data_IF_665010107823
#
_entry.id   IF_665010107823
#
_cell.length_a   1.000
_cell.length_b   1.000
_cell.length_c   1.000
_cell.angle_alpha   90.00
_cell.angle_beta   90.00
_cell.angle_gamma   90.00
#
_symmetry.space_group_name_H-M   'P 1'
#
loop_
_entity.id
_entity.type
_entity.pdbx_description
1 polymer ?
#
# COMPACT_ATOMS: atom_id res chain seq x y z
N UNK A 1 30.85 -18.19 13.69
CA UNK A 1 31.25 -17.28 15.11
C UNK A 1 29.70 -17.12 15.24
N UNK A 2 28.67 -17.57 15.79
CA UNK A 2 27.24 -16.53 16.36
C UNK A 2 27.31 -15.62 17.34
N UNK A 3 26.76 -14.76 16.93
CA UNK A 3 26.83 -13.41 17.76
C UNK A 3 25.79 -13.22 17.93
N UNK A 4 24.95 -13.69 19.17
CA UNK A 4 23.65 -13.46 19.54
C UNK A 4 23.53 -12.36 20.46
N UNK A 5 23.09 -11.32 19.72
CA UNK A 5 22.41 -9.96 19.76
C UNK A 5 21.93 -10.16 21.15
N UNK A 6 22.38 -8.96 22.18
CA UNK A 6 22.28 -8.65 23.26
C UNK A 6 20.39 -8.56 23.64
N UNK A 7 19.57 -7.82 22.77
CA UNK A 7 18.32 -7.92 22.62
C UNK A 7 17.55 -9.15 23.10
N UNK A 8 17.37 -10.32 22.81
CA UNK A 8 16.66 -11.14 22.78
C UNK A 8 16.96 -11.91 24.20
N UNK A 9 17.82 -11.57 24.87
CA UNK A 9 18.44 -11.74 26.62
C UNK A 9 17.28 -10.72 27.46
N UNK A 10 17.18 -9.57 27.09
CA UNK A 10 16.56 -8.78 27.72
C UNK A 10 14.98 -9.13 27.84
N UNK A 11 14.55 -9.44 26.31
CA UNK A 11 13.35 -9.41 26.72
C UNK A 11 12.78 -10.94 27.02
N UNK A 12 13.78 -11.88 27.54
CA UNK A 12 13.66 -12.97 27.59
C UNK A 12 13.29 -13.00 29.44
N UNK A 13 14.58 -11.61 30.19
CA UNK A 13 14.40 -11.28 31.21
C UNK A 13 13.29 -10.73 31.79
N UNK A 14 12.83 -9.70 31.08
CA UNK A 14 11.32 -9.13 31.14
C UNK A 14 10.67 -10.00 31.37
N UNK A 15 10.26 -11.12 30.35
CA UNK A 15 8.79 -12.09 30.12
C UNK A 15 8.79 -12.76 31.52
N UNK A 16 10.07 -13.46 31.89
CA UNK A 16 10.40 -14.25 33.24
C UNK A 16 10.31 -13.51 34.42
N UNK A 17 10.59 -11.76 34.46
CA UNK A 17 10.11 -11.46 35.61
C UNK A 17 8.56 -10.77 35.71
N UNK A 18 7.88 -10.32 34.37
CA UNK A 18 6.18 -10.13 34.27
C UNK A 18 5.68 -11.36 34.68
N UNK A 19 5.85 -12.90 34.69
CA UNK A 19 5.35 -14.07 34.87
C UNK A 19 5.36 -14.46 36.11
N UNK A 20 6.03 -13.68 37.18
CA UNK A 20 6.29 -14.04 39.01
C UNK A 20 5.01 -13.89 39.14
N UNK A 21 4.18 -14.51 39.96
CA UNK A 21 2.70 -14.46 40.57
C UNK A 21 2.66 -13.01 41.59
N UNK A 22 3.67 -13.01 42.10
CA UNK A 22 3.87 -11.75 42.85
C UNK A 22 3.77 -10.62 42.45
N UNK A 23 4.19 -10.38 41.16
CA UNK A 23 4.06 -9.10 40.89
C UNK A 23 3.09 -8.67 39.77
N UNK A 24 2.42 -9.94 39.33
CA UNK A 24 0.36 -9.75 38.95
C UNK A 24 -0.56 -8.98 39.89
N UNK A 25 -0.46 -9.24 41.43
CA UNK A 25 -0.24 -9.03 42.18
C UNK A 25 -0.37 -7.44 42.69
N UNK A 26 0.81 -7.45 42.40
CA UNK A 26 1.30 -5.73 43.06
C UNK A 26 1.08 -4.55 41.90
N UNK A 27 0.71 -4.79 41.14
CA UNK A 27 0.60 -3.57 39.46
C UNK A 27 -1.29 -3.01 40.12
N UNK A 28 -1.79 -4.15 40.07
CA UNK A 28 -3.52 -3.24 40.18
C UNK A 28 -3.52 -3.00 41.65
N UNK A 29 -2.56 -3.55 42.79
CA UNK A 29 -2.50 -3.08 44.11
C UNK A 29 -2.03 -1.61 44.19
N UNK A 30 -1.07 -1.49 43.27
CA UNK A 30 0.10 -0.07 43.27
C UNK A 30 -1.38 1.09 42.72
N UNK A 31 -1.97 0.70 41.38
CA UNK A 31 -3.01 1.30 41.00
C UNK A 31 -3.84 2.15 41.72
N UNK A 32 -4.84 0.68 42.24
CA UNK A 32 -5.82 1.19 42.99
C UNK A 32 -5.38 2.32 44.59
N UNK A 33 -3.77 1.54 45.04
CA UNK A 33 -3.37 2.43 45.88
C UNK A 33 -3.33 4.15 45.87
N UNK A 34 -2.92 3.93 44.35
CA UNK A 34 -2.74 5.29 43.89
C UNK A 34 -4.21 6.26 44.03
N UNK A 35 -4.84 5.74 43.42
CA UNK A 35 -6.24 7.01 43.71
C UNK A 35 -7.04 6.80 44.69
N UNK A 36 -6.62 6.12 46.23
CA UNK A 36 -6.91 6.60 47.46
C UNK A 36 -6.51 7.48 48.37
N UNK A 37 -5.02 7.84 48.02
CA UNK A 37 -3.86 8.02 49.09
C UNK A 37 -4.11 10.02 48.48
N UNK A 38 -4.91 10.66 49.19
CA UNK A 38 -4.33 12.18 49.74
C UNK A 38 -3.36 12.33 49.51
N UNK A 39 -3.08 13.62 48.76
CA UNK A 39 -1.54 14.24 49.12
C UNK A 39 -1.33 14.71 50.23
N UNK A 40 -0.17 13.74 51.06
CA UNK A 40 -0.28 13.53 52.75
C UNK A 40 1.53 13.44 52.11
N UNK A 41 2.51 14.46 52.39
CA UNK A 41 3.87 14.21 52.37
C UNK A 41 4.52 13.29 53.37
N UNK A 42 4.86 12.02 52.44
CA UNK A 42 5.70 10.93 53.32
C UNK A 42 7.54 11.49 52.52
N UNK A 43 7.73 12.18 53.22
CA UNK A 43 9.30 12.76 52.55
C UNK A 43 10.19 11.21 52.28
N UNK A 44 10.95 11.09 51.34
CA UNK A 44 12.28 10.03 51.05
C UNK A 44 11.97 8.78 50.45
N UNK A 45 10.98 7.95 50.92
CA UNK A 45 11.31 6.34 50.48
C UNK A 45 10.23 5.96 49.52
N UNK A 46 9.21 7.19 49.57
CA UNK A 46 7.66 7.22 48.66
C UNK A 46 8.26 8.18 47.42
N UNK A 47 8.91 8.73 47.70
CA UNK A 47 9.25 9.64 46.20
C UNK A 47 10.37 9.10 45.25
N UNK A 48 11.06 8.05 46.02
CA UNK A 48 12.00 6.88 45.04
C UNK A 48 11.08 6.04 44.25
N UNK A 49 10.02 5.62 45.20
CA UNK A 49 8.99 4.22 44.68
C UNK A 49 8.15 5.19 43.85
N UNK A 50 8.17 6.59 43.51
CA UNK A 50 6.92 6.97 42.75
C UNK A 50 7.69 7.07 41.34
N UNK A 51 9.07 7.86 41.47
CA UNK A 51 9.49 8.20 40.34
C UNK A 51 10.02 6.97 39.69
N UNK A 52 10.28 5.53 40.59
CA UNK A 52 10.38 4.56 39.72
C UNK A 52 9.03 4.13 38.86
N UNK A 53 8.02 4.07 39.93
CA UNK A 53 6.88 3.47 39.20
C UNK A 53 6.46 4.68 38.34
N UNK A 54 6.69 5.97 37.69
CA UNK A 54 6.38 6.91 36.75
C UNK A 54 7.40 6.74 35.52
N UNK A 55 8.52 6.39 35.62
CA UNK A 55 9.68 6.04 35.06
C UNK A 55 9.34 5.01 34.56
N UNK A 56 8.96 3.55 34.88
CA UNK A 56 8.65 2.63 34.04
C UNK A 56 7.21 2.36 33.29
N UNK A 57 6.31 3.66 34.08
CA UNK A 57 5.20 4.14 33.35
C UNK A 57 5.32 4.43 32.09
N UNK A 58 6.05 5.46 32.16
CA UNK A 58 6.81 6.41 30.95
C UNK A 58 7.50 5.56 29.88
N UNK A 59 8.08 4.25 30.64
CA UNK A 59 8.61 3.13 29.11
C UNK A 59 7.70 2.79 28.75
N UNK A 60 6.62 2.26 28.92
CA UNK A 60 5.55 1.41 28.63
C UNK A 60 4.92 2.25 27.57
N UNK A 61 4.92 3.70 27.81
CA UNK A 61 3.99 4.79 26.87
C UNK A 61 4.71 4.94 25.85
N UNK A 62 6.01 5.20 25.98
CA UNK A 62 6.61 5.36 24.89
C UNK A 62 7.09 3.96 23.89
N UNK A 63 7.10 2.55 24.52
CA UNK A 63 7.03 1.68 24.22
C UNK A 63 5.97 1.42 23.21
N UNK A 64 4.66 1.87 23.43
CA UNK A 64 3.40 1.54 22.46
C UNK A 64 3.29 2.60 21.68
N UNK A 65 3.59 3.93 21.89
CA UNK A 65 3.58 4.90 20.98
C UNK A 65 4.54 4.84 20.04
N UNK A 66 5.57 4.21 20.24
CA UNK A 66 6.67 3.83 19.02
C UNK A 66 6.50 2.69 18.30
N UNK A 67 5.94 1.88 18.84
CA UNK A 67 5.16 0.38 18.03
C UNK A 67 3.84 0.88 17.40
N UNK A 68 2.74 1.82 17.68
CA UNK A 68 2.10 2.66 17.05
C UNK A 68 2.59 3.11 15.47
N UNK A 69 3.75 4.02 15.99
CA UNK A 69 4.36 5.31 14.95
C UNK A 69 4.66 4.11 13.59
N UNK A 70 5.34 2.83 14.65
CA UNK A 70 6.42 1.88 13.53
C UNK A 70 5.22 1.13 12.76
N UNK A 71 3.96 0.80 13.17
CA UNK A 71 2.82 0.24 12.21
C UNK A 71 2.80 0.68 11.19
N UNK A 72 1.81 2.51 11.64
CA UNK A 72 1.76 3.81 10.81
C UNK A 72 3.13 3.60 9.44
N UNK A 73 4.43 3.73 10.00
CA UNK A 73 5.38 4.28 9.10
C UNK A 73 5.34 2.90 8.34
N UNK A 74 5.62 1.69 9.27
CA UNK A 74 4.94 0.69 7.53
C UNK A 74 3.68 0.58 6.75
N UNK A 75 3.18 1.04 7.13
CA UNK A 75 1.81 1.31 6.48
C UNK A 75 1.80 2.10 5.28
N UNK A 76 2.82 3.48 5.36
CA UNK A 76 3.03 4.78 5.02
C UNK A 76 4.29 4.31 3.52
N UNK A 77 5.00 3.24 4.57
CA UNK A 77 5.99 3.20 3.75
C UNK A 77 5.68 2.75 1.85
N UNK A 78 5.97 3.88 1.19
CA UNK A 78 5.96 3.67 -0.07
C UNK A 78 6.89 2.31 -0.87
N UNK A 79 7.02 1.97 -0.12
CA UNK A 79 8.18 0.72 -1.01
C UNK A 79 6.95 -0.23 -0.79
N UNK A 80 5.86 -0.74 0.09
CA UNK A 80 4.72 -1.20 0.39
C UNK A 80 3.47 -0.65 -0.39
N UNK A 81 3.23 0.64 -0.78
CA UNK A 81 2.30 1.06 -0.96
C UNK A 81 2.34 1.27 -2.77
N UNK A 82 3.64 1.84 -2.89
CA UNK A 82 3.86 2.39 -4.32
C UNK A 82 5.32 1.85 -4.33
N UNK A 83 5.18 0.43 -4.45
CA UNK A 83 6.10 -0.41 -5.13
C UNK A 83 6.60 0.23 -6.40
N UNK A 84 7.80 -0.56 -7.29
CA UNK A 84 7.97 -0.85 -8.79
C UNK A 84 6.76 -1.69 -9.31
N UNK A 85 6.18 -1.21 -10.51
CA UNK A 85 5.29 -1.83 -11.50
C UNK A 85 5.44 -3.61 -10.80
N UNK A 86 6.41 -3.79 -11.38
CA UNK A 86 7.09 -5.04 -11.51
C UNK A 86 7.05 -6.04 -10.08
N UNK A 87 6.84 -5.46 -8.87
CA UNK A 87 7.52 -5.99 -7.58
C UNK A 87 6.21 -5.40 -6.76
N UNK A 88 5.49 -5.27 -7.13
CA UNK A 88 3.80 -4.63 -6.39
C UNK A 88 3.47 -5.89 -5.14
N UNK A 89 4.19 -7.16 -5.66
CA UNK A 89 3.61 -8.00 -4.51
C UNK A 89 4.91 -8.57 -3.51
N UNK A 90 5.93 -7.91 -3.74
CA UNK A 90 6.98 -7.73 -3.03
C UNK A 90 8.45 -9.10 -3.82
N UNK A 91 7.78 -9.90 -4.92
CA UNK A 91 8.23 -10.66 -5.37
C UNK A 91 8.10 -10.15 -7.08
N UNK A 92 8.82 -10.67 -8.01
CA UNK A 92 8.29 -10.83 -9.58
C UNK A 92 7.66 -11.76 -10.08
N UNK A 93 6.96 -12.62 -8.95
CA UNK A 93 6.38 -14.17 -10.13
C UNK A 93 4.89 -13.94 -10.43
N UNK A 94 4.17 -13.07 -9.63
CA UNK A 94 3.01 -12.33 -10.19
C UNK A 94 2.93 -11.53 -11.33
N UNK A 95 3.92 -10.66 -11.16
CA UNK A 95 3.88 -9.85 -12.70
C UNK A 95 4.87 -10.43 -13.94
N UNK A 96 5.44 -11.79 -13.86
CA UNK A 96 6.03 -12.57 -14.80
C UNK A 96 4.46 -13.44 -15.07
N UNK A 97 3.56 -13.96 -14.31
CA UNK A 97 2.65 -14.39 -14.62
C UNK A 97 2.16 -13.57 -15.51
N UNK A 98 1.65 -12.70 -15.23
CA UNK A 98 0.97 -11.32 -16.03
C UNK A 98 1.38 -11.27 -17.03
N UNK A 99 2.60 -11.34 -16.99
CA UNK A 99 3.83 -10.57 -18.26
C UNK A 99 3.15 -12.22 -19.76
N UNK A 100 3.58 -13.26 -19.06
CA UNK A 100 3.82 -14.36 -19.93
C UNK A 100 2.08 -15.03 -20.03
N UNK A 101 0.95 -14.32 -19.79
CA UNK A 101 -0.36 -14.42 -19.76
C UNK A 101 -0.68 -13.42 -21.13
N UNK A 102 -0.32 -12.45 -20.64
CA UNK A 102 -0.51 -11.31 -21.87
C UNK A 102 0.13 -11.63 -23.04
N UNK A 103 1.46 -11.80 -23.50
CA UNK A 103 2.18 -12.16 -24.37
C UNK A 103 1.61 -13.44 -24.64
N UNK A 104 1.67 -14.84 -23.90
CA UNK A 104 1.34 -15.67 -24.89
C UNK A 104 -0.14 -16.17 -25.33
N UNK A 105 -1.13 -15.52 -24.97
CA UNK A 105 -2.73 -15.61 -24.75
C UNK A 105 -3.14 -14.09 -25.35
N UNK A 106 -3.11 -13.59 -24.30
CA UNK A 106 -4.07 -12.03 -24.67
C UNK A 106 -3.59 -11.04 -25.84
N UNK A 107 -2.38 -10.85 -26.05
CA UNK A 107 -1.92 -10.44 -27.51
C UNK A 107 -2.20 -11.16 -28.69
N UNK A 108 -2.52 -12.12 -28.90
CA UNK A 108 -2.63 -12.98 -30.40
C UNK A 108 -4.22 -12.90 -30.11
N UNK A 109 -4.85 -12.75 -29.05
CA UNK A 109 -6.13 -12.81 -28.87
C UNK A 109 -6.62 -11.51 -29.28
N UNK A 110 -6.12 -10.40 -28.78
CA UNK A 110 -6.46 -9.23 -29.50
C UNK A 110 -6.05 -9.15 -30.48
N UNK A 111 -5.06 -9.23 -31.00
CA UNK A 111 -4.65 -9.30 -32.54
C UNK A 111 -5.80 -10.14 -33.75
N UNK A 112 -6.41 -11.03 -32.81
CA UNK A 112 -6.94 -12.12 -33.97
C UNK A 112 -8.21 -11.20 -33.66
N UNK A 113 -8.71 -10.24 -32.87
CA UNK A 113 -10.48 -9.49 -32.86
C UNK A 113 -9.91 -7.81 -33.82
N UNK A 114 -8.92 -7.55 -34.26
CA UNK A 114 -8.23 -6.64 -34.53
C UNK A 114 -8.31 -6.87 -35.93
N UNK A 115 -7.61 -8.00 -36.54
CA UNK A 115 -8.04 -8.32 -37.58
C UNK A 115 -9.32 -8.76 -38.18
N UNK A 116 -9.89 -9.00 -37.39
CA UNK A 116 -11.82 -9.61 -37.90
C UNK A 116 -12.38 -7.95 -38.19
N UNK A 117 -12.45 -7.55 -37.11
CA UNK A 117 -12.72 -6.04 -37.48
C UNK A 117 -12.04 -5.25 -38.22
N UNK A 118 -10.82 -5.36 -39.09
CA UNK A 118 -10.40 -5.31 -39.85
C UNK A 118 -10.70 -5.29 -41.23
N UNK A 119 -11.14 -6.86 -41.55
CA UNK A 119 -11.81 -7.36 -42.59
C UNK A 119 -13.00 -6.91 -42.58
N UNK A 120 -14.11 -7.13 -41.71
CA UNK A 120 -15.01 -6.40 -41.64
C UNK A 120 -15.15 -4.97 -42.23
N UNK A 121 -14.69 -4.26 -41.35
CA UNK A 121 -14.43 -2.71 -41.99
C UNK A 121 -13.61 -2.49 -43.83
N UNK A 122 -12.92 -3.49 -43.90
CA UNK A 122 -12.56 -3.67 -45.24
C UNK A 122 -13.56 -3.96 -46.49
N UNK A 123 -14.62 -5.08 -45.92
CA UNK A 123 -15.99 -5.23 -47.09
C UNK A 123 -16.91 -4.41 -46.87
N UNK A 124 -17.17 -3.34 -45.98
CA UNK A 124 -18.08 -1.92 -45.82
C UNK A 124 -17.14 -0.87 -46.41
N UNK A 125 -16.15 -0.96 -46.78
CA UNK A 125 -15.28 0.07 -47.93
C UNK A 125 -15.91 -0.24 -49.01
N UNK A 126 -15.76 -1.71 -49.46
CA UNK A 126 -15.78 -2.72 -50.48
C UNK A 126 -17.45 -2.49 -51.25
N UNK A 127 -18.10 -2.21 -50.09
CA UNK A 127 -19.63 -2.18 -50.62
C UNK A 127 -19.79 -0.89 -51.03
N UNK A 128 -19.47 0.02 -50.31
CA UNK A 128 -20.01 1.27 -50.90
C UNK A 128 -19.38 1.71 -52.14
N UNK A 129 -17.79 1.34 -52.25
CA UNK A 129 -17.13 1.55 -54.03
C UNK A 129 -18.09 0.81 -54.97
N UNK A 130 -18.63 -0.27 -54.71
CA UNK A 130 -19.37 -0.68 -55.69
C UNK A 130 -20.72 0.14 -55.92
N UNK A 131 -21.13 0.94 -54.73
CA UNK A 131 -22.21 1.77 -54.88
C UNK A 131 -22.30 3.22 -55.71
N UNK A 132 -20.91 3.32 -55.64
CA UNK A 132 -20.53 4.91 -55.89
C UNK A 132 -19.84 5.36 -56.56
N UNK A 133 -19.22 4.51 -57.65
CA UNK A 133 -18.33 4.26 -58.85
C UNK A 133 -17.32 5.80 -58.65
N UNK A 134 -16.20 6.17 -57.21
CA UNK A 134 -15.73 7.30 -57.21
C UNK A 134 -14.32 6.59 -56.20
N UNK A 135 -13.53 7.42 -56.98
CA UNK A 135 -11.99 7.19 -56.03
C UNK A 135 -11.56 8.03 -54.60
N UNK A 136 -13.17 8.14 -53.69
CA UNK A 136 -12.54 8.43 -52.33
C UNK A 136 -12.19 7.07 -51.25
N UNK A 137 -12.43 5.75 -51.96
CA UNK A 137 -12.33 4.64 -51.60
C UNK A 137 -10.38 4.71 -51.14
N UNK A 138 -9.85 4.91 -51.93
CA UNK A 138 -8.82 4.67 -51.79
C UNK A 138 -8.37 5.20 -50.44
N UNK A 139 -8.49 6.68 -50.37
CA UNK A 139 -8.35 7.42 -49.08
C UNK A 139 -8.61 6.61 -48.06
N UNK A 140 -9.92 5.99 -48.23
CA UNK A 140 -10.31 5.39 -46.74
C UNK A 140 -9.59 3.87 -46.55
N UNK A 141 -9.28 3.06 -47.60
CA UNK A 141 -8.29 2.05 -47.05
C UNK A 141 -7.15 2.78 -47.17
N UNK A 142 -6.37 3.73 -47.31
CA UNK A 142 -5.06 3.67 -46.80
C UNK A 142 -5.38 4.27 -45.05
N UNK A 143 -6.41 4.90 -44.93
CA UNK A 143 -6.65 5.39 -43.61
C UNK A 143 -6.86 4.16 -42.55
N UNK A 144 -7.51 3.28 -43.40
CA UNK A 144 -8.01 2.01 -42.72
C UNK A 144 -6.47 1.23 -42.28
N UNK A 145 -5.31 1.55 -43.56
CA UNK A 145 -4.02 0.39 -42.78
C UNK A 145 -3.31 1.94 -41.65
N UNK A 146 -3.64 2.50 -41.85
CA UNK A 146 -2.72 3.11 -41.10
C UNK A 146 -3.34 3.34 -39.44
N UNK A 147 -4.10 3.41 -39.40
CA UNK A 147 -5.09 2.54 -38.15
C UNK A 147 -4.81 1.62 -38.00
N UNK A 148 -4.87 0.20 -38.54
CA UNK A 148 -4.64 -1.05 -38.34
C UNK A 148 -3.17 -1.13 -37.49
N UNK A 149 -2.57 -0.74 -38.28
CA UNK A 149 -0.56 -0.46 -37.36
C UNK A 149 -0.49 0.43 -36.54
N UNK A 150 -1.11 1.53 -36.39
CA UNK A 150 -1.34 2.19 -35.58
C UNK A 150 -1.68 1.11 -33.79
N UNK A 151 -2.92 0.90 -33.78
CA UNK A 151 -3.60 -0.26 -33.07
C UNK A 151 -2.15 -1.73 -32.86
N UNK A 152 -2.18 -1.62 -33.68
CA UNK A 152 -1.44 -3.39 -33.82
C UNK A 152 -0.43 -2.73 -32.91
N UNK A 153 0.69 -1.85 -33.19
CA UNK A 153 1.83 -1.22 -31.95
C UNK A 153 1.05 -0.81 -30.84
N UNK A 154 -0.36 -0.32 -30.60
CA UNK A 154 -0.43 0.21 -29.73
C UNK A 154 -0.92 -1.61 -28.76
N UNK A 155 -1.53 -2.20 -28.61
CA UNK A 155 -1.82 -3.85 -28.41
C UNK A 155 -0.34 -4.58 -28.11
N UNK A 156 1.02 -4.38 -28.97
CA UNK A 156 1.98 -5.70 -28.50
C UNK A 156 2.63 -4.46 -27.11
N UNK A 157 2.73 -3.30 -27.65
CA UNK A 157 3.14 -1.95 -26.28
C UNK A 157 2.16 -1.93 -25.43
N UNK A 158 0.89 -2.62 -25.06
CA UNK A 158 0.14 -2.24 -23.98
C UNK A 158 0.48 -2.22 -22.85
N UNK A 159 1.50 -3.09 -22.17
CA UNK A 159 2.04 -3.46 -21.08
C UNK A 159 3.24 -2.69 -20.48
N UNK A 160 4.05 -2.17 -21.83
CA UNK A 160 5.17 -1.49 -21.48
C UNK A 160 4.95 0.51 -21.60
N UNK A 161 3.41 0.35 -21.73
CA UNK A 161 2.88 2.10 -21.83
C UNK A 161 2.25 2.07 -20.36
N UNK A 162 1.51 1.18 -19.99
CA UNK A 162 0.62 0.83 -18.84
C UNK A 162 2.01 1.12 -17.41
N UNK A 163 3.31 0.24 -17.60
CA UNK A 163 4.26 0.42 -17.19
C UNK A 163 4.36 1.55 -16.54
N UNK A 164 4.86 2.05 -17.57
CA UNK A 164 5.52 3.81 -17.86
C UNK A 164 4.34 5.17 -17.10
N UNK A 165 2.94 4.76 -17.67
CA UNK A 165 2.32 5.41 -16.86
C UNK A 165 2.56 5.20 -15.12
N UNK A 166 2.48 3.99 -14.77
CA UNK A 166 2.43 3.96 -13.60
C UNK A 166 3.49 4.15 -12.86
N UNK A 167 4.98 4.10 -13.63
CA UNK A 167 5.98 4.34 -13.00
C UNK A 167 6.16 5.95 -12.75
N UNK A 168 5.34 6.92 -14.03
CA UNK A 168 5.26 8.28 -13.65
C UNK A 168 4.27 8.80 -12.35
N UNK A 169 3.44 7.99 -12.39
CA UNK A 169 2.71 8.07 -11.01
C UNK A 169 3.04 7.45 -9.84
N UNK A 170 4.03 6.89 -9.66
CA UNK A 170 4.61 6.56 -8.58
C UNK A 170 5.70 7.42 -8.27
N UNK A 171 6.80 7.98 -9.09
CA UNK A 171 7.05 9.45 -8.75
C UNK A 171 6.32 10.78 -7.96
N UNK A 172 5.11 10.88 -8.69
CA UNK A 172 4.35 11.85 -7.86
C UNK A 172 4.15 11.23 -6.72
N UNK A 173 3.60 10.25 -6.46
CA UNK A 173 2.77 9.66 -4.85
C UNK A 173 4.12 9.87 -4.15
N UNK A 174 5.58 8.65 -4.48
CA UNK A 174 6.29 9.14 -3.80
C UNK A 174 7.31 10.73 -3.41
N UNK A 175 6.17 11.48 -4.18
CA UNK A 175 6.96 13.10 -3.75
C UNK A 175 6.54 13.75 -2.61
N UNK A 176 4.92 13.39 -2.76
CA UNK A 176 3.97 13.31 -1.46
C UNK A 176 4.36 12.93 -0.20
N UNK A 177 4.68 11.17 -0.29
CA UNK A 177 4.84 10.72 1.10
C UNK A 177 6.30 11.12 1.43
N UNK A 178 6.95 11.25 0.61
CA UNK A 178 8.38 11.52 0.86
C UNK A 178 8.94 13.42 1.81
N UNK A 179 7.99 14.15 1.36
CA UNK A 179 7.88 15.51 2.19
C UNK A 179 6.91 15.32 3.46
N UNK A 180 6.19 14.68 3.51
CA UNK A 180 5.41 14.52 4.45
C UNK A 180 5.25 13.56 5.67
N UNK A 181 6.59 12.60 5.29
CA UNK A 181 6.92 11.40 6.16
C UNK A 181 6.36 12.29 7.66
N UNK A 182 4.88 11.74 7.90
CA UNK A 182 4.50 12.17 9.37
C UNK A 182 5.08 11.18 10.81
N UNK A 183 6.12 10.29 10.26
CA UNK A 183 6.71 8.96 11.36
C UNK A 183 8.01 9.42 11.58
N UNK A 184 8.52 10.49 10.96
CA UNK A 184 10.14 10.83 11.16
C UNK A 184 10.62 10.97 12.98
N UNK A 185 9.92 10.77 13.39
CA UNK A 185 10.58 11.06 14.84
C UNK A 185 9.57 10.33 16.25
N UNK A 186 10.28 8.98 16.36
CA UNK A 186 9.97 7.99 17.37
C UNK A 186 9.90 8.72 18.76
N UNK A 187 8.96 8.57 19.63
CA UNK A 187 9.09 9.31 20.64
C UNK A 187 10.53 8.56 21.57
N UNK A 188 10.98 10.26 22.17
CA UNK A 188 11.98 9.91 23.11
C UNK A 188 12.06 10.15 24.84
N UNK A 189 12.66 9.30 24.99
CA UNK A 189 12.55 9.59 26.48
C UNK A 189 13.43 11.07 27.26
N UNK A 190 14.24 11.64 26.43
CA UNK A 190 14.62 12.41 26.71
C UNK A 190 13.69 13.88 26.22
N UNK A 191 12.60 13.78 25.68
CA UNK A 191 11.75 14.90 25.45
C UNK A 191 10.44 15.00 26.05
N UNK A 192 10.52 13.41 27.37
CA UNK A 192 9.45 13.64 27.86
C UNK A 192 9.91 13.91 29.36
N UNK A 193 9.45 15.12 29.76
CA UNK A 193 10.15 15.56 31.16
C UNK A 193 9.23 14.71 32.45
N UNK A 194 9.72 13.57 32.90
CA UNK A 194 9.57 12.97 33.72
C UNK A 194 9.23 13.86 34.98
N UNK A 195 9.91 14.62 35.52
CA UNK A 195 9.26 15.45 36.94
C UNK A 195 7.90 16.75 36.80
N UNK A 196 7.31 16.05 35.34
CA UNK A 196 5.83 16.75 35.41
C UNK A 196 4.64 15.72 35.15
N UNK A 197 5.34 14.67 34.78
CA UNK A 197 4.12 13.74 34.51
C UNK A 197 3.49 13.54 36.03
N UNK A 198 2.34 13.66 36.44
CA UNK A 198 1.29 12.59 37.09
C UNK A 198 1.62 11.30 37.40
N UNK A 199 1.46 10.45 37.82
CA UNK A 199 1.12 8.71 38.22
C UNK A 199 0.00 8.34 37.25
N UNK A 200 -1.29 9.43 37.25
CA UNK A 200 -2.77 10.07 36.55
C UNK A 200 -2.61 10.09 35.02
N UNK A 201 -1.33 11.25 34.71
CA UNK A 201 -0.97 11.52 33.49
C UNK A 201 -0.32 10.34 32.78
N UNK A 202 0.77 9.93 33.10
CA UNK A 202 1.31 8.27 33.02
C UNK A 202 0.45 7.17 32.35
N UNK A 203 -0.68 7.10 33.33
CA UNK A 203 -1.77 6.03 33.41
C UNK A 203 -2.49 6.44 31.82
N UNK A 204 -3.39 7.58 32.02
CA UNK A 204 -3.40 8.05 30.51
C UNK A 204 -2.98 7.92 28.95
N UNK A 205 -1.36 8.07 29.67
CA UNK A 205 -0.47 8.24 28.41
C UNK A 205 -0.56 6.62 27.65
N UNK A 206 -0.79 5.90 28.81
CA UNK A 206 -0.60 4.67 28.14
C UNK A 206 -1.78 4.08 27.69
N UNK A 207 -3.20 4.28 28.42
CA UNK A 207 -4.11 4.28 27.74
C UNK A 207 -4.41 4.33 26.45
N UNK A 208 -3.91 5.77 26.31
CA UNK A 208 -4.07 6.09 25.00
C UNK A 208 -3.23 5.52 23.72
N UNK A 209 -2.28 5.18 24.42
CA UNK A 209 -1.07 4.50 23.46
C UNK A 209 -1.53 3.26 22.65
N UNK A 210 -2.16 2.23 24.08
CA UNK A 210 -2.99 1.31 23.99
C UNK A 210 -4.09 1.25 22.86
N UNK A 211 -4.78 2.09 23.26
CA UNK A 211 -6.33 2.29 22.13
C UNK A 211 -5.47 2.68 20.68
N UNK A 212 -4.50 3.69 20.78
CA UNK A 212 -4.29 4.51 19.17
C UNK A 212 -3.43 2.65 18.44
N UNK A 213 -2.33 1.80 19.45
CA UNK A 213 -1.88 0.85 18.89
C UNK A 213 -3.56 -0.27 17.61
N UNK A 214 -4.09 0.15 18.69
CA UNK A 214 -5.29 -1.24 18.34
C UNK A 214 -6.02 -0.32 17.20
N UNK A 215 -6.33 0.60 17.15
CA UNK A 215 -6.62 1.32 15.82
C UNK A 215 -6.03 1.34 15.17
N UNK A 216 -4.35 1.55 14.96
CA UNK A 216 -3.52 1.90 14.20
C UNK A 216 -3.49 0.24 13.75
N UNK A 217 -3.47 -0.89 13.88
CA UNK A 217 -3.24 -2.52 13.69
C UNK A 217 -4.39 -2.36 12.73
N UNK A 218 -5.57 -1.83 12.95
CA UNK A 218 -7.00 -2.09 12.06
C UNK A 218 -6.70 -1.53 10.99
N UNK A 219 -6.27 -0.27 11.08
CA UNK A 219 -5.79 0.44 9.38
C UNK A 219 -4.86 0.09 8.91
N UNK A 220 -3.71 -0.65 9.83
CA UNK A 220 -2.79 -1.16 8.81
C UNK A 220 -3.21 -2.17 8.03
N UNK A 221 -4.15 -3.25 8.55
CA UNK A 221 -4.29 -4.61 8.12
C UNK A 221 -5.51 -3.57 7.00
N UNK A 222 -6.27 -3.12 7.04
CA UNK A 222 -7.08 -2.47 5.92
C UNK A 222 -6.39 -2.26 5.07
N UNK A 223 -5.62 -0.89 5.03
CA UNK A 223 -4.46 -0.36 3.94
C UNK A 223 -3.92 -1.56 3.22
N UNK A 224 -3.25 -2.49 3.35
CA UNK A 224 -2.73 -3.71 3.26
C UNK A 224 -3.90 -4.91 2.32
N UNK A 225 -4.68 -4.81 3.15
CA UNK A 225 -6.01 -4.97 2.12
C UNK A 225 -6.23 -4.58 1.17
N UNK A 226 -6.50 -3.41 0.63
CA UNK A 226 -6.79 -2.82 -0.54
C UNK A 226 -5.59 -2.30 -1.25
N UNK A 227 -4.31 -2.07 -1.08
CA UNK A 227 -3.13 -2.12 -1.45
C UNK A 227 -2.84 -3.25 -2.36
N UNK A 228 -3.00 -4.65 -1.76
CA UNK A 228 -2.90 -5.87 -2.24
C UNK A 228 -4.28 -5.86 -3.53
N UNK A 229 -5.34 -5.86 -3.34
CA UNK A 229 -6.62 -6.26 -4.15
C UNK A 229 -6.54 -4.83 -5.66
N UNK A 230 -5.94 -3.69 -5.03
CA UNK A 230 -5.51 -2.73 -6.51
C UNK A 230 -4.40 -3.34 -7.09
N UNK A 231 -3.16 -4.19 -6.29
CA UNK A 231 -2.48 -4.47 -7.15
C UNK A 231 -2.74 -5.82 -8.01
N UNK A 232 -4.05 -6.96 -7.26
CA UNK A 232 -4.23 -7.35 -8.21
C UNK A 232 -5.00 -6.78 -9.72
N UNK A 233 -6.15 -6.01 -9.24
CA UNK A 233 -6.92 -5.17 -10.56
C UNK A 233 -5.65 -4.90 -11.81
N UNK A 234 -4.78 -4.05 -11.20
CA UNK A 234 -3.95 -3.23 -11.80
C UNK A 234 -2.86 -4.34 -12.63
N UNK A 235 -2.54 -5.23 -12.54
CA UNK A 235 -2.12 -6.36 -13.16
C UNK A 235 -3.17 -7.38 -14.17
N UNK A 236 -4.47 -7.56 -13.99
CA UNK A 236 -5.07 -7.80 -14.34
C UNK A 236 -5.33 -7.08 -15.33
N UNK A 237 -5.93 -5.61 -15.19
CA UNK A 237 -6.21 -4.48 -16.11
C UNK A 237 -5.16 -4.67 -17.39
N UNK A 238 -3.48 -4.58 -16.54
CA UNK A 238 -2.32 -4.40 -17.77
C UNK A 238 -2.28 -5.97 -18.88
N UNK A 239 -2.55 -6.95 -18.02
CA UNK A 239 -2.71 -8.67 -18.58
C UNK A 239 -3.58 -8.49 -19.63
N UNK A 240 -4.61 -8.10 -19.16
CA UNK A 240 -6.03 -8.43 -20.30
C UNK A 240 -5.95 -6.36 -21.32
N UNK A 241 -5.45 -5.74 -21.34
CA UNK A 241 -5.48 -4.42 -22.20
C UNK A 241 -5.03 -4.61 -23.61
N UNK A 242 -4.88 -6.03 -24.19
CA UNK A 242 -4.87 -5.99 -25.72
C UNK A 242 -6.45 -5.85 -25.92
N UNK A 243 -7.16 -6.91 -25.40
CA UNK A 243 -8.49 -6.94 -25.89
C UNK A 243 -9.33 -5.53 -25.63
N UNK A 244 -9.26 -4.63 -25.25
CA UNK A 244 -10.04 -3.24 -25.04
C UNK A 244 -9.76 -2.49 -26.10
N UNK A 245 -8.21 -2.41 -26.34
CA UNK A 245 -7.71 -1.73 -27.28
C UNK A 245 -7.92 -2.22 -28.36
N UNK A 246 -7.82 -3.68 -28.78
CA UNK A 246 -8.44 -3.97 -29.63
C UNK A 246 -9.72 -3.79 -30.95
N UNK A 247 -10.66 -3.06 -29.23
CA UNK A 247 -11.82 -2.81 -29.94
C UNK A 247 -11.86 -1.40 -30.00
N UNK A 248 -11.28 -0.87 -29.76
CA UNK A 248 -11.00 0.79 -30.36
C UNK A 248 -10.96 1.18 -31.93
N UNK A 249 -10.52 -0.16 -32.39
CA UNK A 249 -9.88 0.25 -33.80
C UNK A 249 -11.79 0.09 -34.82
N UNK A 250 -12.92 -0.34 -33.94
CA UNK A 250 -13.96 -0.58 -34.97
C UNK A 250 -15.49 0.04 -34.35
N UNK A 251 -15.49 0.84 -34.96
CA UNK A 251 -16.90 2.43 -34.47
C UNK A 251 -17.74 1.45 -34.11
N UNK A 252 -18.20 0.20 -33.78
CA UNK A 252 -19.63 -0.18 -32.81
C UNK A 252 -18.72 -0.12 -31.62
N UNK A 253 -17.98 -0.81 -31.65
CA UNK A 253 -17.46 -1.12 -30.40
C UNK A 253 -16.43 0.19 -29.59
N UNK A 254 -16.41 0.97 -30.09
CA UNK A 254 -14.80 2.11 -29.73
C UNK A 254 -15.48 2.52 -28.55
N UNK A 255 -17.36 2.91 -28.00
CA UNK A 255 -17.18 3.04 -26.86
C UNK A 255 -17.21 2.30 -25.35
N UNK A 256 -16.68 0.72 -25.91
CA UNK A 256 -16.17 -0.30 -24.46
C UNK A 256 -14.56 0.19 -24.55
N UNK A 257 -13.90 0.06 -25.69
CA UNK A 257 -12.42 0.52 -25.82
C UNK A 257 -12.15 2.20 -24.69
N UNK A 258 -13.30 2.88 -24.95
CA UNK A 258 -12.57 4.21 -24.37
C UNK A 258 -13.04 4.09 -22.88
N UNK A 259 -14.41 3.18 -22.73
CA UNK A 259 -14.30 2.54 -21.58
C UNK A 259 -13.35 2.46 -20.43
N UNK A 260 -12.41 1.35 -21.00
CA UNK A 260 -11.15 0.89 -20.36
C UNK A 260 -9.93 2.00 -20.10
N UNK A 261 -10.54 3.30 -21.18
CA UNK A 261 -8.71 4.21 -21.24
C UNK A 261 -9.27 4.50 -20.22
N UNK A 262 -10.48 5.33 -20.03
CA UNK A 262 -11.72 6.68 -18.83
C UNK A 262 -11.51 5.52 -16.95
N UNK A 263 -11.18 4.49 -16.85
CA UNK A 263 -10.71 3.67 -15.73
C UNK A 263 -9.70 3.55 -15.26
#
# INVERSE_FOLDING_TARGET
>A
MNEKTPKSNLMKRIRNFMLKPKFMAVIPLALTGSMLIPNVAYAGIFDDLSNWVEGFMVDIGITLWNAYFGIIGSASDTSTIVGSFTTLFGNDSVWNLAKTAHSTVVIPLGESILALFMLVQLVKISQRIDATATLPAVKDIVFLAVAYVLFHWLIINSLDIISAIYSEFNKIAASFVGENSLVSSALDKAQWDANQASIGGCALFIVMGFFSMCVGFIAYVVSLVVALARGIQLYAMAAFSPIPLSLLGFDETRQMGIGFLKN
#
